data_IF_765462393084
#
_entry.id   IF_765462393084
#
_cell.length_a   1.000
_cell.length_b   1.000
_cell.length_c   1.000
_cell.angle_alpha   90.00
_cell.angle_beta   90.00
_cell.angle_gamma   90.00
#
_symmetry.space_group_name_H-M   'P 1'
#
loop_
_entity.id
_entity.type
_entity.pdbx_description
1 polymer ?
#
# COMPACT_ATOMS: atom_id res chain seq x y z
N UNK A 1 11.04 -3.48 -7.33
CA UNK A 1 9.86 -3.81 -7.18
C UNK A 1 9.68 -4.63 -7.94
N UNK A 2 10.50 -5.22 -8.66
CA UNK A 2 10.02 -6.27 -9.57
C UNK A 2 9.92 -7.99 -9.06
N UNK A 3 10.23 -8.11 -8.03
CA UNK A 3 10.04 -9.29 -6.96
C UNK A 3 8.44 -8.93 -6.42
N UNK A 4 8.40 -8.06 -5.54
CA UNK A 4 6.79 -7.99 -5.08
C UNK A 4 5.85 -8.03 -5.77
N UNK A 5 5.79 -7.24 -7.17
CA UNK A 5 5.24 -7.62 -8.77
C UNK A 5 5.10 -9.18 -8.72
N UNK A 6 6.09 -9.75 -8.76
CA UNK A 6 6.22 -11.50 -9.37
C UNK A 6 5.22 -11.74 -8.18
N UNK A 7 5.31 -11.85 -7.09
CA UNK A 7 5.19 -12.46 -5.89
C UNK A 7 3.45 -12.30 -5.84
N UNK A 8 2.76 -11.09 -6.27
CA UNK A 8 1.62 -10.79 -6.26
C UNK A 8 1.05 -11.63 -7.91
N UNK A 9 1.39 -11.95 -8.68
CA UNK A 9 1.30 -12.11 -9.98
C UNK A 9 1.04 -13.79 -9.85
N UNK A 10 2.00 -14.20 -9.21
CA UNK A 10 2.48 -16.00 -8.62
C UNK A 10 1.03 -16.57 -7.55
N UNK A 11 0.27 -15.35 -7.31
CA UNK A 11 -0.58 -15.41 -6.20
C UNK A 11 -0.01 -16.54 -4.83
N UNK A 12 1.34 -16.17 -4.46
CA UNK A 12 1.90 -16.95 -3.26
C UNK A 12 2.34 -16.07 -2.42
N UNK A 13 3.22 -16.94 -1.41
CA UNK A 13 3.59 -15.94 -0.47
C UNK A 13 5.04 -15.26 -0.68
N UNK A 14 5.32 -14.69 -0.06
CA UNK A 14 6.94 -14.05 0.05
C UNK A 14 7.41 -13.58 0.48
N UNK A 15 8.95 -13.59 1.01
CA UNK A 15 9.43 -12.94 2.15
C UNK A 15 10.20 -11.67 2.06
N UNK A 16 10.34 -10.54 1.71
CA UNK A 16 10.72 -9.66 1.16
C UNK A 16 11.59 -8.65 2.05
N UNK A 17 13.43 -8.76 2.32
CA UNK A 17 13.97 -8.08 2.94
C UNK A 17 14.39 -6.59 2.03
N UNK A 18 13.94 -5.44 3.47
CA UNK A 18 14.10 -4.31 2.44
C UNK A 18 15.33 -3.52 3.53
N UNK A 19 16.24 -2.81 3.29
CA UNK A 19 16.92 -2.30 4.08
C UNK A 19 16.70 -0.64 4.94
N UNK A 20 16.76 -0.47 5.91
CA UNK A 20 15.73 0.86 6.69
C UNK A 20 16.20 1.84 5.38
N UNK A 21 15.15 3.30 6.11
CA UNK A 21 15.41 4.30 4.94
C UNK A 21 15.35 4.61 3.50
N UNK A 22 14.70 4.27 2.89
CA UNK A 22 14.58 3.57 1.64
C UNK A 22 12.83 3.82 1.02
N UNK A 23 12.26 4.34 1.75
CA UNK A 23 11.21 4.47 1.23
C UNK A 23 10.16 3.62 1.46
N UNK A 24 10.05 2.39 1.60
CA UNK A 24 9.95 0.70 1.82
C UNK A 24 8.15 0.64 2.11
N UNK A 25 7.58 1.75 2.67
CA UNK A 25 6.33 1.57 2.98
C UNK A 25 5.37 2.55 1.51
N UNK A 26 6.11 3.40 1.25
CA UNK A 26 5.78 4.59 -0.04
C UNK A 26 6.33 3.50 -1.32
N UNK A 27 6.75 2.90 -1.39
CA UNK A 27 6.76 1.78 -2.25
C UNK A 27 6.31 0.73 -2.53
N UNK A 28 5.65 0.41 -1.24
CA UNK A 28 5.11 -1.05 -1.16
C UNK A 28 3.36 -0.50 -1.71
N UNK A 29 2.96 0.63 -0.95
CA UNK A 29 1.58 0.95 -1.40
C UNK A 29 1.35 1.60 -2.78
N UNK A 30 2.27 2.18 -3.23
CA UNK A 30 2.38 2.97 -4.78
C UNK A 30 2.58 1.70 -5.86
N UNK A 31 2.92 0.39 -5.02
CA UNK A 31 3.00 -0.48 -6.22
C UNK A 31 1.94 -1.85 -6.42
N UNK A 32 1.17 -1.63 -5.00
CA UNK A 32 -0.05 -2.33 -4.50
C UNK A 32 -1.24 -1.17 -5.32
N UNK A 33 -1.55 -0.29 -4.88
CA UNK A 33 -2.32 0.56 -5.88
C UNK A 33 -2.57 0.58 -6.69
N UNK A 34 -1.26 0.53 -7.61
CA UNK A 34 -1.29 0.59 -9.00
C UNK A 34 -1.40 -0.84 -9.64
N UNK A 35 -1.68 -2.09 -9.16
CA UNK A 35 -1.93 -3.14 -8.86
C UNK A 35 -3.30 -3.15 -9.00
N UNK A 36 -3.56 -2.82 -7.93
CA UNK A 36 -5.32 -3.35 -7.64
C UNK A 36 -5.72 -2.56 -9.31
N UNK A 37 -5.63 -0.75 -9.18
CA UNK A 37 -6.20 -0.69 -10.62
C UNK A 37 -5.99 -1.40 -11.75
N UNK A 38 -4.59 -1.69 -11.60
CA UNK A 38 -4.98 -2.62 -13.28
C UNK A 38 -5.32 -3.79 -13.23
N UNK A 39 -5.49 -4.72 -11.97
CA UNK A 39 -5.90 -6.01 -12.15
C UNK A 39 -7.13 -6.07 -11.11
N UNK A 40 -8.13 -5.19 -11.10
CA UNK A 40 -9.10 -5.41 -10.40
C UNK A 40 -10.23 -6.21 -9.99
N UNK A 41 -9.74 -6.98 -10.50
CA UNK A 41 -10.55 -8.49 -10.70
C UNK A 41 -9.91 -9.81 -9.53
N UNK A 42 -8.10 -9.07 -9.37
CA UNK A 42 -7.12 -9.97 -8.78
C UNK A 42 -6.85 -9.71 -7.56
N UNK A 43 -7.13 -8.28 -7.31
CA UNK A 43 -6.16 -8.06 -6.07
C UNK A 43 -7.81 -6.83 -5.32
N UNK A 44 -8.61 -6.71 -4.77
CA UNK A 44 -9.18 -6.01 -3.95
C UNK A 44 -9.40 -5.07 -3.21
N UNK A 45 -8.50 -5.91 -1.75
CA UNK A 45 -8.26 -5.26 -0.83
C UNK A 45 -6.62 -5.39 -0.28
N UNK A 46 -6.54 -4.09 -0.07
CA UNK A 46 -5.26 -4.03 0.52
C UNK A 46 -5.23 -4.42 2.27
N UNK A 47 -4.61 -5.62 3.23
CA UNK A 47 -4.79 -5.30 4.46
C UNK A 47 -3.60 -5.20 4.60
N UNK A 48 -2.65 -3.94 5.52
CA UNK A 48 -1.51 -3.90 5.77
C UNK A 48 -1.37 -3.62 7.96
N UNK A 49 -0.64 -4.61 7.89
CA UNK A 49 -0.70 -5.04 9.32
C UNK A 49 1.00 -3.87 9.97
N UNK A 50 0.62 -3.42 10.59
CA UNK A 50 1.89 -2.63 11.87
C UNK A 50 1.91 -3.16 12.62
N UNK A 51 3.09 -3.10 13.91
CA UNK A 51 3.43 -3.45 15.45
C UNK A 51 2.82 -2.74 15.97
N UNK A 52 2.69 -1.06 15.87
CA UNK A 52 2.66 -0.21 16.77
C UNK A 52 1.86 0.82 16.00
N UNK A 53 0.96 1.33 16.95
CA UNK A 53 0.16 2.93 16.11
C UNK A 53 1.02 3.57 16.15
N UNK A 54 2.31 4.37 16.18
CA UNK A 54 2.64 5.05 15.66
C UNK A 54 3.62 4.87 13.81
N UNK A 55 3.78 3.66 14.17
CA UNK A 55 3.74 2.86 13.02
C UNK A 55 2.46 3.32 11.64
N UNK A 56 1.14 2.73 12.54
CA UNK A 56 -0.17 2.79 11.27
C UNK A 56 -0.53 4.08 11.17
N UNK A 57 -0.05 5.33 11.76
CA UNK A 57 -0.09 6.21 11.72
C UNK A 57 0.54 7.07 10.79
N UNK A 58 2.01 6.96 10.54
CA UNK A 58 2.88 6.72 9.42
C UNK A 58 2.24 6.64 8.42
N UNK A 59 1.95 5.22 8.32
CA UNK A 59 1.07 4.43 7.20
C UNK A 59 0.12 5.29 6.00
N UNK A 60 -0.77 5.78 7.01
CA UNK A 60 -1.77 6.10 6.93
C UNK A 60 -1.64 7.56 6.08
N UNK A 61 -0.30 8.32 6.52
CA UNK A 61 -0.12 9.59 6.34
C UNK A 61 0.42 9.48 4.78
N UNK A 62 1.25 8.62 4.45
CA UNK A 62 1.86 8.01 3.81
C UNK A 62 0.83 7.56 2.43
N UNK A 63 -0.05 6.78 2.70
CA UNK A 63 -1.26 6.50 1.77
C UNK A 63 -2.08 7.83 1.18
N UNK A 64 -2.40 9.00 2.27
CA UNK A 64 -2.97 10.20 1.92
C UNK A 64 -2.04 10.93 0.73
N UNK A 65 -0.92 11.40 1.19
CA UNK A 65 -0.26 11.49 -0.23
C UNK A 65 0.16 11.14 -1.55
N UNK A 66 0.11 9.65 -0.99
CA UNK A 66 0.01 8.74 -2.41
C UNK A 66 -1.88 8.96 -3.12
N UNK A 67 -2.50 9.36 -2.37
CA UNK A 67 -3.78 9.76 -2.98
C UNK A 67 -4.00 10.27 -3.25
N UNK A 68 -3.18 12.30 -2.77
CA UNK A 68 -3.12 13.22 -3.25
C UNK A 68 -2.43 12.98 -4.64
N UNK A 69 -1.87 12.38 -4.91
CA UNK A 69 -1.02 12.50 -5.85
C UNK A 69 -1.53 11.66 -7.43
N UNK A 70 -2.58 10.28 -6.56
CA UNK A 70 -3.38 10.15 -7.93
C UNK A 70 -4.47 11.08 -8.31
N UNK A 71 -4.91 11.73 -7.30
CA UNK A 71 -6.16 12.73 -7.91
C UNK A 71 -5.44 13.49 -8.38
N UNK A 72 -4.00 13.80 -8.44
CA UNK A 72 -3.31 15.65 -8.95
C UNK A 72 -3.36 15.04 -10.61
N UNK A 73 -2.26 13.90 -10.34
CA UNK A 73 -2.07 13.20 -12.14
C UNK A 73 -3.39 12.44 -12.97
N UNK A 74 -4.54 11.82 -11.88
CA UNK A 74 -4.83 10.91 -13.09
C UNK A 74 -6.68 11.18 -12.82
N UNK A 75 -6.54 12.52 -11.84
CA UNK A 75 -8.18 12.61 -11.53
C UNK A 75 -9.18 11.34 -10.92
N UNK A 76 -8.64 10.73 -10.09
CA UNK A 76 -9.19 9.20 -9.56
C UNK A 76 -9.19 9.62 -8.07
N UNK A 77 -10.35 9.99 -7.70
CA UNK A 77 -10.90 9.87 -6.02
C UNK A 77 -11.14 8.63 -5.32
N UNK A 78 -11.11 6.87 -6.23
CA UNK A 78 -11.73 5.97 -5.56
C UNK A 78 -11.05 5.17 -5.18
N UNK A 79 -9.65 5.54 -4.15
CA UNK A 79 -9.27 4.50 -3.07
C UNK A 79 -9.96 5.05 -1.78
N UNK A 80 -10.25 4.27 -1.10
CA UNK A 80 -10.36 4.36 0.52
C UNK A 80 -9.79 3.72 1.22
N UNK A 81 -9.33 4.53 2.36
CA UNK A 81 -8.18 4.09 3.33
C UNK A 81 -9.36 4.37 4.69
N UNK A 82 -8.72 3.13 5.09
CA UNK A 82 -9.22 2.79 7.04
C UNK A 82 -8.35 2.40 7.40
N UNK A 83 -8.08 3.34 9.11
CA UNK A 83 -7.27 2.69 10.17
C UNK A 83 -8.27 2.76 11.12
N UNK A 84 -7.92 1.16 11.63
CA UNK A 84 -8.53 0.54 12.40
C UNK A 84 -7.46 0.56 14.37
N UNK A 85 -7.78 1.54 15.14
CA UNK A 85 -7.26 0.80 16.14
C UNK A 85 -8.35 0.90 17.04
N UNK A 86 -7.76 0.49 18.68
CA UNK A 86 -8.45 0.06 19.76
C UNK A 86 -9.31 1.43 20.80
N UNK A 87 -10.58 1.19 20.81
CA UNK A 87 -10.89 1.86 21.38
C UNK A 87 -10.59 2.76 22.62
N UNK A 88 -9.18 2.74 23.33
CA UNK A 88 -8.41 3.00 24.08
C UNK A 88 -7.46 4.15 24.24
#
# INVERSE_FOLDING_TARGET
>A
MCHLKKCLDAKGHGVLEMPSGTGKTTSLLSLIVAYQKRYPHSLKKLIYCSRTIPEIEKVIEELRKLHEYYIEVNNDDALVGLCLTSRK
#
